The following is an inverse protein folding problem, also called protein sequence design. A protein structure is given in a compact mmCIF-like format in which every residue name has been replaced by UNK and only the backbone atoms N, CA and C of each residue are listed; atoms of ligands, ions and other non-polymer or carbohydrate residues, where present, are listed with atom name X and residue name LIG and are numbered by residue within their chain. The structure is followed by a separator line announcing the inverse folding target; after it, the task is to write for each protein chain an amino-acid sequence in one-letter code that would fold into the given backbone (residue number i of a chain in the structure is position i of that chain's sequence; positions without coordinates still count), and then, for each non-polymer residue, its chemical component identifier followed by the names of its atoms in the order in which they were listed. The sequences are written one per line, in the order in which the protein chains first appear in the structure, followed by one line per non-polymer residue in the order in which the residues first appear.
data_IF_639563427545
#
_entry.id   IF_639563427545
#
_cell.length_a   1.000
_cell.length_b   1.000
_cell.length_c   1.000
_cell.angle_alpha   90.00
_cell.angle_beta   90.00
_cell.angle_gamma   90.00
#
_symmetry.space_group_name_H-M   'P 1'
#
loop_
_entity.id
_entity.type
_entity.pdbx_description
1 polymer ?
#
# COMPACT_ATOMS: atom_id res chain seq x y z
N UNK A 1 10.48 55.40 14.36
CA UNK A 1 9.59 54.69 13.09
C UNK A 1 10.69 53.67 12.06
N UNK A 2 11.50 54.28 11.76
CA UNK A 2 12.82 52.84 11.07
C UNK A 2 12.68 51.52 12.12
N UNK A 3 12.79 51.93 13.52
CA UNK A 3 12.68 50.70 14.51
C UNK A 3 11.84 49.91 14.53
N UNK A 4 10.79 50.78 14.59
CA UNK A 4 9.28 49.76 14.66
C UNK A 4 9.33 49.06 13.56
N UNK A 5 9.44 49.36 12.25
CA UNK A 5 9.31 49.06 10.94
C UNK A 5 9.94 47.32 10.72
N UNK A 6 11.10 47.79 11.46
CA UNK A 6 12.09 46.55 11.61
C UNK A 6 12.08 45.51 12.33
N UNK A 7 11.43 46.02 13.56
CA UNK A 7 10.58 45.18 14.66
C UNK A 7 9.62 44.38 13.60
N UNK A 8 8.22 45.01 13.03
CA UNK A 8 7.45 44.10 12.35
C UNK A 8 8.05 43.58 11.34
N UNK A 9 8.81 43.66 10.71
CA UNK A 9 9.30 42.98 9.62
C UNK A 9 9.93 41.51 9.99
N UNK A 10 11.19 41.86 11.41
CA UNK A 10 11.75 40.95 12.01
C UNK A 10 10.61 39.96 12.34
N UNK A 11 9.74 40.11 12.79
CA UNK A 11 8.34 39.69 14.02
C UNK A 11 8.10 38.81 12.59
N UNK A 12 7.96 39.08 11.25
CA UNK A 12 7.13 38.38 10.44
C UNK A 12 7.82 37.78 9.87
N UNK A 13 9.29 37.76 9.81
CA UNK A 13 10.52 36.52 9.35
C UNK A 13 10.39 35.23 10.01
N UNK A 14 9.48 35.71 11.38
CA UNK A 14 10.05 34.77 12.69
C UNK A 14 8.95 34.09 12.51
N UNK A 15 7.67 34.70 12.33
CA UNK A 15 6.40 33.90 12.22
C UNK A 15 6.35 33.19 11.03
N UNK A 16 6.82 33.12 9.97
CA UNK A 16 7.30 32.27 9.29
C UNK A 16 8.02 31.59 8.84
N UNK A 17 9.19 31.66 9.88
CA UNK A 17 10.08 30.48 9.93
C UNK A 17 9.35 29.44 10.75
N UNK A 18 8.72 29.62 11.84
CA UNK A 18 8.11 29.00 12.79
C UNK A 18 6.76 28.17 11.99
N UNK A 19 5.84 29.11 11.53
CA UNK A 19 4.95 28.30 10.79
C UNK A 19 5.50 27.22 9.64
N UNK A 20 7.07 27.71 9.04
CA UNK A 20 7.47 26.54 8.06
C UNK A 20 7.40 25.10 8.80
N UNK A 21 8.17 25.25 10.07
CA UNK A 21 9.25 24.51 11.09
C UNK A 21 7.85 23.65 11.45
N UNK A 22 6.55 24.45 11.78
CA UNK A 22 5.25 23.58 12.39
C UNK A 22 4.77 22.83 11.11
N UNK A 23 4.44 23.36 10.40
CA UNK A 23 4.43 22.20 9.25
C UNK A 23 4.74 21.24 8.34
N UNK A 24 6.87 21.54 8.57
CA UNK A 24 7.18 20.78 8.55
C UNK A 24 6.85 19.22 9.66
N UNK A 25 7.36 19.67 10.76
CA UNK A 25 6.72 18.79 11.57
C UNK A 25 5.45 17.99 11.69
N UNK A 26 4.66 18.64 11.17
CA UNK A 26 3.07 18.26 11.20
C UNK A 26 2.83 17.15 9.91
N UNK A 27 3.87 17.60 9.13
CA UNK A 27 3.83 16.79 7.30
C UNK A 27 4.94 15.36 7.58
N UNK A 28 5.53 15.94 8.67
CA UNK A 28 6.17 14.77 9.04
C UNK A 28 5.68 13.87 9.67
N UNK A 29 5.31 14.09 10.71
CA UNK A 29 4.61 13.06 11.66
C UNK A 29 3.46 12.26 10.92
N UNK A 30 2.71 12.82 10.27
CA UNK A 30 1.07 12.26 9.05
C UNK A 30 2.31 11.19 8.53
N UNK A 31 3.64 11.40 8.11
CA UNK A 31 3.98 10.50 6.83
C UNK A 31 4.80 9.36 8.13
N UNK A 32 5.19 9.31 9.04
CA UNK A 32 5.37 8.78 10.31
C UNK A 32 4.29 7.37 11.04
N UNK A 33 3.60 8.69 11.24
CA UNK A 33 1.89 8.01 11.19
C UNK A 33 1.81 6.43 10.29
N UNK A 34 1.68 7.66 9.18
CA UNK A 34 1.06 6.51 7.74
C UNK A 34 1.66 5.40 7.68
N UNK A 35 3.21 5.66 7.79
CA UNK A 35 4.13 4.60 7.56
C UNK A 35 3.89 3.20 8.40
N UNK A 36 3.66 3.71 9.65
CA UNK A 36 3.12 2.67 11.17
C UNK A 36 2.10 1.91 10.67
N UNK A 37 1.10 2.75 10.51
CA UNK A 37 -0.17 1.79 10.19
C UNK A 37 -0.56 1.11 8.82
N UNK A 38 0.52 1.30 7.87
CA UNK A 38 0.84 0.40 6.82
C UNK A 38 1.82 -0.51 7.43
N UNK A 39 2.19 -0.14 8.11
CA UNK A 39 3.30 -2.14 8.74
C UNK A 39 2.85 -2.86 9.31
N UNK A 40 1.96 -2.27 10.04
CA UNK A 40 0.54 -2.90 11.53
C UNK A 40 -0.33 -3.66 10.51
N UNK A 41 -0.76 -2.55 9.37
CA UNK A 41 -1.90 -3.48 8.58
C UNK A 41 -1.15 -4.55 7.72
N UNK A 42 -0.10 -4.43 7.27
CA UNK A 42 1.01 -5.59 6.78
C UNK A 42 1.14 -6.55 7.17
N UNK A 43 1.61 -6.45 8.59
CA UNK A 43 1.33 -7.22 9.86
C UNK A 43 0.08 -8.64 10.43
N UNK A 44 -0.66 -7.60 10.23
CA UNK A 44 -1.73 -8.04 10.17
C UNK A 44 -2.66 -9.06 8.92
N UNK A 45 -1.77 -8.72 7.65
CA UNK A 45 -2.54 -9.00 6.73
C UNK A 45 -1.47 -10.27 6.50
N UNK A 46 -0.32 -10.21 7.06
CA UNK A 46 0.24 -11.29 6.74
C UNK A 46 0.15 -12.69 7.37
N UNK A 47 -0.37 -12.40 8.99
CA UNK A 47 -1.59 -13.07 10.06
C UNK A 47 -2.47 -13.81 9.85
N UNK A 48 -2.88 -12.96 9.01
CA UNK A 48 -4.29 -13.58 8.56
C UNK A 48 -4.45 -14.52 7.21
N UNK A 49 -3.18 -14.16 6.60
CA UNK A 49 -2.94 -14.79 5.17
C UNK A 49 -2.48 -16.22 5.92
N UNK A 50 -1.68 -16.26 6.50
CA UNK A 50 -0.53 -17.44 7.39
C UNK A 50 -1.68 -18.40 7.90
N UNK A 51 -2.86 -17.98 8.33
CA UNK A 51 -3.87 -18.42 8.84
C UNK A 51 -5.12 -19.26 8.30
N UNK A 52 -5.25 -18.36 7.33
CA UNK A 52 -6.27 -18.47 6.63
C UNK A 52 -6.42 -17.99 5.09
N UNK A 53 -5.31 -18.67 3.87
CA UNK A 53 -5.30 -18.32 2.96
C UNK A 53 -6.58 -18.01 1.70
N UNK A 54 -7.01 -18.79 1.97
CA UNK A 54 -8.38 -18.77 1.06
C UNK A 54 -9.27 -17.79 1.10
N UNK A 55 -9.62 -16.78 2.01
CA UNK A 55 -10.12 -15.61 1.13
C UNK A 55 -9.12 -14.66 1.00
N UNK A 56 -8.08 -14.19 1.07
CA UNK A 56 -7.12 -13.79 0.45
C UNK A 56 -7.01 -14.39 -0.92
N UNK A 57 -7.10 -15.68 -1.65
CA UNK A 57 -7.17 -16.17 -3.03
C UNK A 57 -8.60 -15.41 -3.38
N UNK A 58 -9.76 -15.75 -2.84
CA UNK A 58 -10.74 -15.03 -3.50
C UNK A 58 -10.83 -13.61 -4.09
N UNK A 59 -9.87 -12.69 -3.04
CA UNK A 59 -10.35 -11.62 -2.92
C UNK A 59 -9.16 -10.96 -4.27
N UNK A 60 -8.12 -12.14 -4.56
CA UNK A 60 -7.09 -11.58 -5.90
C UNK A 60 -8.36 -11.76 -6.85
N UNK A 61 -8.83 -13.44 -6.80
CA UNK A 61 -9.80 -14.10 -8.07
C UNK A 61 -11.14 -12.79 -8.24
N UNK A 62 -10.98 -12.11 -7.67
CA UNK A 62 -12.65 -10.88 -7.46
C UNK A 62 -11.73 -10.35 -8.07
N UNK A 63 -10.73 -9.39 -8.16
CA UNK A 63 -9.90 -8.08 -8.86
C UNK A 63 -9.60 -8.59 -9.68
N UNK A 64 -8.92 -10.00 -10.18
CA UNK A 64 -8.69 -10.07 -11.66
C UNK A 64 -9.90 -10.54 -12.55
N UNK A 65 -11.03 -10.82 -11.80
CA UNK A 65 -12.32 -10.58 -12.67
C UNK A 65 -13.05 -9.39 -13.35
N UNK A 66 -12.53 -7.92 -12.21
CA UNK A 66 -12.83 -7.07 -12.62
C UNK A 66 -12.12 -6.40 -13.80
N UNK A 67 -10.63 -6.77 -13.53
CA UNK A 67 -9.92 -6.20 -14.42
C UNK A 67 -9.76 -7.15 -15.75
N UNK A 68 -9.36 -8.26 -15.79
CA UNK A 68 -9.24 -8.94 -16.94
C UNK A 68 -10.32 -9.37 -17.92
N UNK A 69 -11.49 -9.65 -17.22
CA UNK A 69 -12.59 -9.84 -17.82
C UNK A 69 -12.22 -11.49 -18.38
N UNK A 70 -11.98 -11.53 -19.63
CA UNK A 70 -12.03 -12.87 -20.70
C UNK A 70 -10.37 -13.14 -20.86
N UNK A 71 -9.62 -12.43 -20.17
CA UNK A 71 -8.28 -12.56 -20.54
C UNK A 71 -7.24 -13.75 -19.84
N UNK A 72 -7.14 -14.32 -20.66
CA UNK A 72 -6.65 -15.81 -20.28
C UNK A 72 -4.76 -15.87 -19.92
N UNK A 73 -4.14 -14.75 -19.73
CA UNK A 73 -2.81 -14.74 -19.67
C UNK A 73 -2.85 -13.64 -18.59
N UNK A 74 -3.19 -13.90 -17.05
CA UNK A 74 -3.32 -13.11 -15.86
C UNK A 74 -1.90 -13.63 -15.09
N UNK A 75 -0.90 -12.49 -14.70
CA UNK A 75 -0.37 -12.74 -13.80
C UNK A 75 -0.06 -12.02 -12.46
N UNK A 76 -0.14 -13.07 -11.65
CA UNK A 76 -0.22 -11.98 -10.18
C UNK A 76 1.27 -12.05 -9.18
N UNK A 77 1.48 -10.72 -9.19
CA UNK A 77 2.71 -10.95 -8.19
C UNK A 77 2.54 -10.69 -6.75
N UNK A 78 2.81 -11.42 -6.17
CA UNK A 78 2.71 -11.14 -4.59
C UNK A 78 4.01 -11.28 -3.50
N UNK A 79 3.92 -10.94 -2.38
CA UNK A 79 5.07 -10.58 -1.63
C UNK A 79 5.75 -12.42 -1.49
N UNK A 80 7.37 -12.36 -0.70
CA UNK A 80 7.65 -13.78 -0.90
C UNK A 80 6.66 -14.67 -0.10
N UNK A 81 6.38 -14.06 1.18
CA UNK A 81 5.95 -14.89 1.95
C UNK A 81 4.37 -15.29 1.94
N UNK A 82 3.99 -14.13 1.05
CA UNK A 82 2.79 -14.53 0.39
C UNK A 82 2.56 -15.83 -0.65
N UNK A 83 3.28 -15.86 -1.74
CA UNK A 83 3.44 -16.88 -2.57
C UNK A 83 3.70 -17.59 -1.71
N UNK A 84 4.64 -18.07 -1.33
CA UNK A 84 5.08 -19.09 -0.60
C UNK A 84 3.95 -20.11 0.44
N UNK A 85 2.85 -19.09 0.83
CA UNK A 85 1.38 -19.63 1.34
C UNK A 85 0.47 -19.95 0.39
N UNK A 86 0.12 -18.79 -0.96
CA UNK A 86 -0.51 -19.16 -2.00
C UNK A 86 -0.03 -20.27 -2.78
N UNK A 87 1.02 -20.56 -2.94
CA UNK A 87 1.65 -21.84 -3.82
C UNK A 87 0.84 -23.12 -3.66
N UNK A 88 0.64 -22.64 -2.17
CA UNK A 88 -0.35 -24.65 -1.99
C UNK A 88 -1.73 -24.13 -2.11
N UNK A 89 -2.22 -23.39 -2.54
CA UNK A 89 -3.71 -22.99 -3.07
C UNK A 89 -2.99 -23.47 -4.81
N UNK A 90 -2.43 -23.01 -5.44
CA UNK A 90 -2.46 -23.18 -6.59
C UNK A 90 -2.31 -24.59 -7.36
N UNK A 91 -1.06 -25.59 -6.45
CA UNK A 91 -0.82 -27.03 -6.42
C UNK A 91 -2.31 -27.70 -5.87
N UNK A 92 -2.92 -27.08 -5.04
CA UNK A 92 -4.41 -27.94 -4.63
C UNK A 92 -5.43 -27.53 -5.29
N UNK A 93 -5.00 -26.75 -6.57
CA UNK A 93 -6.17 -26.67 -7.60
C UNK A 93 -7.58 -25.50 -7.26
N UNK A 94 -7.36 -24.71 -5.82
CA UNK A 94 -7.94 -23.80 -5.18
C UNK A 94 -7.82 -22.36 -5.93
N UNK A 95 -6.38 -21.90 -6.87
CA UNK A 95 -6.00 -21.04 -7.45
C UNK A 95 -5.62 -21.26 -8.89
N UNK A 96 -6.37 -20.64 -9.77
CA UNK A 96 -5.57 -21.43 -11.32
C UNK A 96 -5.00 -20.39 -12.14
N UNK A 97 -4.68 -18.86 -11.08
CA UNK A 97 -3.76 -18.00 -12.11
C UNK A 97 -2.53 -18.33 -11.81
N UNK A 98 -1.50 -17.97 -12.40
CA UNK A 98 0.15 -17.94 -12.32
C UNK A 98 0.45 -16.77 -11.72
N UNK A 99 1.08 -17.20 -10.52
CA UNK A 99 1.91 -16.25 -9.15
C UNK A 99 3.33 -16.18 -9.29
N UNK A 100 3.52 -15.33 -9.06
CA UNK A 100 5.22 -15.13 -9.18
C UNK A 100 5.57 -14.06 -7.91
N UNK A 101 6.52 -14.44 -7.42
CA UNK A 101 7.18 -13.24 -6.12
C UNK A 101 7.26 -12.02 -6.62
N UNK A 102 7.41 -10.84 -5.60
CA UNK A 102 8.51 -9.36 -6.07
C UNK A 102 8.65 -9.16 -4.49
N UNK A 103 9.42 -8.64 -4.58
CA UNK A 103 10.23 -8.21 -3.19
C UNK A 103 9.52 -6.88 -2.95
N UNK A 104 9.52 -5.79 -3.76
CA UNK A 104 8.94 -4.64 -3.20
C UNK A 104 7.49 -4.58 -2.71
N UNK A 105 6.76 -5.66 -3.07
CA UNK A 105 5.22 -6.15 -2.39
C UNK A 105 5.13 -6.20 -0.44
N UNK A 106 4.69 -5.73 0.04
CA UNK A 106 4.15 -6.10 1.36
C UNK A 106 3.22 -7.03 1.44
N UNK A 107 3.21 -7.56 2.44
CA UNK A 107 2.23 -8.71 2.84
C UNK A 107 0.84 -8.12 3.09
N UNK A 108 0.38 -8.77 2.19
CA UNK A 108 -1.69 -8.34 1.74
C UNK A 108 -1.09 -7.70 0.24
N UNK A 109 -0.04 -7.38 -0.22
CA UNK A 109 -0.08 -6.62 -1.67
C UNK A 109 0.19 -7.37 -2.51
N UNK A 110 -0.94 -7.06 -4.14
CA UNK A 110 -0.34 -7.62 -4.91
C UNK A 110 -0.50 -7.20 -6.48
N UNK A 111 -0.22 -7.41 -7.27
CA UNK A 111 -0.02 -6.79 -8.58
C UNK A 111 -0.95 -7.83 -9.87
N UNK A 112 -1.73 -7.24 -10.01
CA UNK A 112 -2.41 -7.97 -11.27
C UNK A 112 -1.96 -7.69 -12.52
N UNK A 113 -1.27 -8.73 -13.45
CA UNK A 113 -0.71 -8.19 -14.73
C UNK A 113 -1.66 -9.43 -15.53
N UNK A 114 -1.71 -7.92 -16.82
CA UNK A 114 -2.42 -8.71 -17.98
C UNK A 114 -2.04 -8.39 -19.37
N UNK A 115 -2.50 -8.52 -20.34
CA UNK A 115 -1.93 -8.23 -21.71
C UNK A 115 -2.29 -6.80 -21.70
N UNK A 116 -3.44 -6.37 -21.55
CA UNK A 116 -4.08 -5.26 -21.60
C UNK A 116 -4.44 -4.04 -20.31
N UNK A 117 -4.38 -4.80 -19.41
CA UNK A 117 -3.94 -3.91 -18.57
C UNK A 117 -2.91 -4.58 -16.97
N UNK A 118 -2.54 -3.48 -16.43
CA UNK A 118 -2.09 -3.69 -15.03
C UNK A 118 -2.73 -3.00 -13.86
N UNK A 119 -2.44 -3.56 -12.62
CA UNK A 119 -4.01 -3.24 -11.76
C UNK A 119 -2.84 -3.77 -10.35
N UNK A 120 -3.14 -2.50 -9.24
CA UNK A 120 -1.53 -3.16 -7.62
C UNK A 120 -3.10 -2.69 -6.71
N UNK A 121 -2.85 -3.93 -6.33
CA UNK A 121 -3.41 -3.76 -4.69
C UNK A 121 -2.58 -3.60 -3.83
N UNK A 122 -2.62 -1.84 -2.75
CA UNK A 122 -2.13 -1.88 -1.49
C UNK A 122 -2.74 -1.96 -0.49
N UNK A 123 -2.04 -1.71 0.37
CA UNK A 123 -2.76 -1.81 1.79
C UNK A 123 -3.08 0.11 1.76
N UNK A 124 -3.01 0.80 1.34
CA UNK A 124 -2.85 2.17 1.13
C UNK A 124 -3.87 2.13 0.61
N UNK A 125 -4.42 1.57 -0.51
CA UNK A 125 -5.82 1.21 -0.78
C UNK A 125 -7.42 0.80 -0.07
N UNK A 126 -6.94 -0.07 0.77
CA UNK A 126 -7.78 -0.62 1.65
C UNK A 126 -7.59 0.36 2.61
N UNK A 127 -7.04 0.99 3.60
CA UNK A 127 -6.97 1.95 4.05
C UNK A 127 -7.78 3.57 3.98
N UNK A 128 -7.89 3.80 2.59
CA UNK A 128 -8.96 4.77 2.26
C UNK A 128 -10.48 4.23 2.36
N UNK A 129 -10.45 2.83 2.99
CA UNK A 129 -12.25 2.36 2.72
C UNK A 129 -12.85 1.72 1.11
N UNK A 130 -12.06 1.98 0.06
CA UNK A 130 -12.64 1.60 -1.55
C UNK A 130 -12.78 0.04 -1.39
#
# INVERSE_FOLDING_TARGET
EEKLAQAEEDLSVTLKAVMGASNFIADELETQISNFILSVASDLAGTKIDKMPAPFGKKISRVVKQIADNDNEVKIHLNSKDFTVLNKLVLDGDLQYRIDEKETLKRGEFEVLCNKSSARVSLFDFAKGD
#
